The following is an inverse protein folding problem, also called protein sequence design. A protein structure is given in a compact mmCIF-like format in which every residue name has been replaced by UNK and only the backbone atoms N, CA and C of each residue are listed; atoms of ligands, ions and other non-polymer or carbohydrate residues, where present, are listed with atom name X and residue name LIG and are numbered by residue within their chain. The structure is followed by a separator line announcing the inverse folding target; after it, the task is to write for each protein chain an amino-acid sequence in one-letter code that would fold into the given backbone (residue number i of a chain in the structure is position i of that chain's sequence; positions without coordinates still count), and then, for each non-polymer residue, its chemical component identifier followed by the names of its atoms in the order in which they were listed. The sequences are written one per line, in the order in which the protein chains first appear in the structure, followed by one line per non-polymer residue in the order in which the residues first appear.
data_IF_645484295002
#
_entry.id   IF_645484295002
#
_cell.length_a   1.000
_cell.length_b   1.000
_cell.length_c   1.000
_cell.angle_alpha   90.00
_cell.angle_beta   90.00
_cell.angle_gamma   90.00
#
_symmetry.space_group_name_H-M   'P 1'
#
loop_
_entity.id
_entity.type
_entity.pdbx_description
1 polymer ?
#
# COMPACT_ATOMS: atom_id res chain seq x y z
N UNK A 1 -4.83 28.77 -5.47
CA UNK A 1 -5.69 28.67 -4.45
C UNK A 1 -6.07 26.72 -4.62
N UNK A 2 -5.25 26.31 -3.11
CA UNK A 2 -4.87 24.44 -2.80
C UNK A 2 -6.16 23.91 -2.81
N UNK A 3 -6.13 22.68 -3.35
CA UNK A 3 -7.59 22.25 -2.74
C UNK A 3 -7.59 21.34 -1.56
N UNK A 4 -8.35 21.49 -0.44
CA UNK A 4 -8.11 20.88 0.78
C UNK A 4 -8.11 19.45 0.83
N UNK A 5 -6.77 18.65 1.27
CA UNK A 5 -6.72 17.25 1.00
C UNK A 5 -7.49 16.67 2.03
N UNK A 6 -8.25 17.42 2.65
CA UNK A 6 -9.03 16.21 3.62
C UNK A 6 -10.51 16.19 3.05
N UNK A 7 -10.89 16.84 1.74
CA UNK A 7 -11.85 16.42 1.10
C UNK A 7 -11.54 14.72 0.81
N UNK A 8 -10.50 14.22 0.48
CA UNK A 8 -10.33 12.50 -0.14
C UNK A 8 -10.85 11.48 1.43
N UNK A 9 -11.22 12.42 2.48
CA UNK A 9 -11.53 11.71 3.79
C UNK A 9 -13.22 11.94 3.41
N UNK A 10 -14.14 10.45 3.84
CA UNK A 10 -15.37 11.09 3.94
C UNK A 10 -15.92 11.77 5.48
N UNK A 11 -15.34 11.53 6.39
CA UNK A 11 -15.28 12.05 7.19
C UNK A 11 -14.30 13.51 7.67
N UNK A 12 -13.83 13.88 6.48
CA UNK A 12 -12.86 15.19 6.63
C UNK A 12 -11.98 15.17 7.68
N UNK A 13 -11.26 13.96 7.74
CA UNK A 13 -9.96 13.68 8.44
C UNK A 13 -9.02 13.16 7.71
N UNK A 14 -7.49 13.47 8.05
CA UNK A 14 -6.40 12.66 7.31
C UNK A 14 -4.86 12.79 8.38
N UNK A 15 -4.72 11.93 8.60
CA UNK A 15 -3.52 11.85 9.26
C UNK A 15 -2.33 11.38 8.67
N UNK A 16 -1.14 11.77 9.26
CA UNK A 16 0.26 11.99 8.65
C UNK A 16 0.91 12.57 7.39
N UNK A 17 -0.50 13.18 7.37
CA UNK A 17 0.13 14.64 6.80
C UNK A 17 0.63 15.91 6.87
N UNK A 18 1.41 16.72 7.04
CA UNK A 18 1.91 17.95 7.51
C UNK A 18 1.86 19.08 6.44
N UNK A 19 1.26 20.43 7.04
CA UNK A 19 1.45 21.46 6.53
C UNK A 19 2.81 22.09 6.41
N UNK A 20 3.57 22.22 5.12
CA UNK A 20 4.36 23.55 5.39
C UNK A 20 4.06 24.51 5.82
N UNK A 21 5.20 25.57 6.00
CA UNK A 21 5.28 27.17 5.95
C UNK A 21 4.64 28.06 4.54
N UNK A 22 5.06 27.52 4.05
CA UNK A 22 4.44 27.75 2.37
C UNK A 22 2.99 27.02 2.36
N UNK A 23 2.40 26.41 2.72
CA UNK A 23 0.97 25.96 2.63
C UNK A 23 0.90 24.43 1.54
N UNK A 24 2.35 24.07 1.15
CA UNK A 24 2.02 22.75 0.84
C UNK A 24 2.07 21.58 1.36
N UNK A 25 1.24 20.65 1.46
CA UNK A 25 0.66 19.22 2.10
C UNK A 25 1.76 18.44 1.71
N UNK A 26 2.63 17.83 2.97
CA UNK A 26 3.69 17.08 2.50
C UNK A 26 3.08 15.70 3.67
N UNK A 27 3.37 14.58 2.61
CA UNK A 27 3.45 13.13 3.10
C UNK A 27 4.45 12.91 4.49
N UNK A 28 4.00 11.88 5.66
CA UNK A 28 5.19 11.82 6.18
C UNK A 28 6.25 10.71 5.30
N UNK A 29 7.48 10.94 5.34
CA UNK A 29 8.25 9.99 5.18
C UNK A 29 8.30 8.45 5.08
N UNK A 30 7.57 7.92 6.66
CA UNK A 30 7.64 6.53 7.01
C UNK A 30 6.27 6.34 7.00
N UNK A 31 5.48 6.16 6.33
CA UNK A 31 4.15 5.32 6.59
C UNK A 31 4.33 3.99 6.68
N UNK A 32 4.22 3.63 7.90
CA UNK A 32 3.90 1.95 8.13
C UNK A 32 3.07 0.93 7.23
N UNK A 33 2.66 0.22 6.27
CA UNK A 33 1.60 -0.22 5.66
C UNK A 33 0.59 -0.57 6.00
N UNK A 34 0.55 -0.82 7.48
CA UNK A 34 -0.78 -0.71 8.37
C UNK A 34 -1.41 1.16 8.63
N UNK A 35 -0.51 1.71 8.83
CA UNK A 35 -1.09 3.25 8.46
C UNK A 35 -2.31 3.48 7.91
N UNK A 36 -3.95 3.99 8.36
CA UNK A 36 -4.61 4.40 7.52
C UNK A 36 -4.70 5.60 7.82
N UNK A 37 -4.07 6.52 6.56
CA UNK A 37 -4.15 8.16 7.21
C UNK A 37 -5.36 8.75 6.52
N UNK A 38 -5.97 8.22 4.98
CA UNK A 38 -7.66 8.62 5.08
C UNK A 38 -8.77 8.01 5.95
N UNK A 39 -8.81 8.75 7.15
CA UNK A 39 -9.94 8.26 7.93
C UNK A 39 -10.95 8.01 7.11
N UNK A 40 -11.77 6.59 7.44
CA UNK A 40 -13.27 6.41 6.56
C UNK A 40 -13.17 5.94 5.38
N UNK A 41 -11.79 5.71 4.94
CA UNK A 41 -11.63 4.79 3.90
C UNK A 41 -10.15 4.08 4.28
N UNK A 42 -10.04 2.62 3.41
CA UNK A 42 -8.86 1.53 3.81
C UNK A 42 -7.65 1.82 2.87
N UNK A 43 -6.76 2.39 2.91
CA UNK A 43 -5.70 2.80 2.23
C UNK A 43 -4.68 1.12 2.19
N UNK A 44 -4.96 0.79 1.35
CA UNK A 44 -3.68 -0.47 1.31
C UNK A 44 -2.40 -0.36 0.16
N UNK A 45 -1.80 -0.45 0.47
CA UNK A 45 -0.28 -0.39 -0.23
C UNK A 45 -0.03 -1.82 -0.79
N UNK A 46 -0.57 -1.99 -2.22
CA UNK A 46 -0.68 -3.05 -3.26
C UNK A 46 0.69 -4.15 -3.47
N UNK A 47 1.88 -3.31 -3.59
CA UNK A 47 3.49 -3.15 -3.44
C UNK A 47 3.54 -4.47 -2.68
N UNK A 48 3.90 -3.88 -1.00
CA UNK A 48 3.84 -4.40 0.23
C UNK A 48 2.94 -6.14 0.41
N UNK A 49 1.62 -5.62 0.19
CA UNK A 49 1.01 -6.85 -0.04
C UNK A 49 1.12 -7.83 -0.91
N UNK A 50 1.27 -8.15 -2.22
CA UNK A 50 1.71 -8.47 -3.37
C UNK A 50 2.78 -9.03 -2.52
N UNK A 51 4.22 -8.19 -2.43
CA UNK A 51 5.09 -8.60 -1.89
C UNK A 51 5.24 -9.98 -0.75
N UNK A 52 4.76 -9.67 -0.25
CA UNK A 52 3.90 -10.77 1.29
C UNK A 52 3.09 -11.98 0.55
N UNK A 53 2.49 -11.91 0.03
CA UNK A 53 1.50 -13.01 -0.86
C UNK A 53 2.17 -14.10 -1.76
N UNK A 54 2.97 -13.05 -2.50
CA UNK A 54 4.30 -13.97 -3.16
C UNK A 54 5.44 -14.40 -2.71
N UNK A 55 5.89 -14.16 -1.09
CA UNK A 55 6.72 -14.14 -0.48
C UNK A 55 6.00 -15.90 0.52
N UNK A 56 4.96 -15.83 0.74
CA UNK A 56 4.37 -17.15 1.20
C UNK A 56 3.88 -18.07 0.24
N UNK A 57 3.73 -17.85 -0.79
CA UNK A 57 3.53 -18.84 -1.97
C UNK A 57 4.42 -19.79 -2.40
N UNK A 58 6.15 -19.25 -1.20
CA UNK A 58 7.48 -19.98 -1.86
C UNK A 58 7.58 -19.63 -3.36
N UNK A 59 7.09 -18.92 -4.05
CA UNK A 59 7.91 -18.47 -4.98
C UNK A 59 9.00 -18.10 -5.30
N UNK A 60 9.79 -17.82 -3.89
CA UNK A 60 10.98 -17.25 -3.99
C UNK A 60 10.97 -15.96 -4.14
N UNK A 61 11.76 -15.08 -4.13
CA UNK A 61 12.09 -13.50 -3.61
C UNK A 61 11.96 -13.24 -5.49
N UNK A 62 11.29 -12.04 -5.22
CA UNK A 62 11.39 -11.25 -6.71
C UNK A 62 12.89 -10.74 -6.80
N UNK A 63 13.12 -10.67 -7.88
CA UNK A 63 14.13 -9.50 -8.43
C UNK A 63 13.75 -8.01 -8.55
N UNK A 64 12.62 -7.79 -8.59
CA UNK A 64 12.48 -6.00 -8.60
C UNK A 64 11.09 -6.62 -8.23
N UNK A 65 10.60 -5.49 -7.26
CA UNK A 65 9.59 -5.03 -6.71
C UNK A 65 8.64 -3.57 -7.64
N UNK A 66 9.49 -3.54 -8.91
CA UNK A 66 8.79 -2.05 -9.93
C UNK A 66 7.86 -2.63 -10.86
N UNK A 67 6.48 -1.72 -11.00
CA UNK A 67 5.79 -2.05 -11.93
C UNK A 67 5.73 -2.96 -13.24
N UNK A 68 7.22 -2.69 -13.73
CA UNK A 68 7.33 -2.98 -15.02
C UNK A 68 7.79 -4.74 -15.04
N UNK A 69 8.70 -4.58 -13.75
CA UNK A 69 8.71 -6.34 -13.48
C UNK A 69 7.56 -7.09 -13.35
N UNK A 70 6.53 -6.74 -12.24
CA UNK A 70 5.94 -7.88 -11.75
C UNK A 70 4.85 -7.08 -13.22
N UNK A 71 4.23 -6.64 -13.52
CA UNK A 71 3.58 -6.64 -14.97
C UNK A 71 3.87 -7.61 -16.13
N UNK A 72 4.98 -7.67 -16.51
CA UNK A 72 5.76 -8.37 -17.01
C UNK A 72 5.89 -9.73 -16.51
N UNK A 73 5.77 -10.00 -15.47
CA UNK A 73 6.22 -11.47 -14.91
C UNK A 73 4.37 -12.06 -14.42
N UNK A 74 3.43 -11.33 -14.16
CA UNK A 74 2.51 -11.57 -13.78
C UNK A 74 1.71 -11.41 -15.23
N UNK A 75 1.27 -10.64 -16.01
CA UNK A 75 0.54 -10.25 -17.05
C UNK A 75 0.91 -10.71 -18.05
N UNK A 76 2.26 -10.60 -18.74
CA UNK A 76 3.65 -10.74 -19.68
C UNK A 76 3.62 -9.26 -20.50
N UNK A 77 2.55 -8.54 -19.94
CA UNK A 77 2.11 -7.03 -20.24
C UNK A 77 3.82 -6.53 -20.01
N UNK A 78 4.54 -5.15 -20.93
CA UNK A 78 5.64 -4.29 -20.33
C UNK A 78 4.65 -2.45 -20.05
N UNK A 79 5.09 -1.88 -20.05
CA UNK A 79 5.26 -0.27 -19.77
C UNK A 79 5.07 0.36 -20.76
N UNK A 80 4.56 0.92 -21.11
CA UNK A 80 4.52 1.96 -22.38
C UNK A 80 5.45 2.87 -22.23
N UNK A 81 6.44 2.84 -23.52
CA UNK A 81 7.71 3.62 -23.65
C UNK A 81 7.30 4.76 -24.71
N UNK A 82 7.88 5.45 -24.18
CA UNK A 82 7.06 7.25 -25.17
C UNK A 82 8.79 7.24 -26.04
N UNK A 83 8.37 7.37 -27.89
CA UNK A 83 9.27 7.45 -28.75
C UNK A 83 9.92 8.64 -28.60
N UNK A 84 9.10 9.74 -28.09
CA UNK A 84 9.60 11.08 -28.25
C UNK A 84 10.45 11.22 -27.20
N UNK A 85 10.63 10.84 -25.95
CA UNK A 85 11.46 11.14 -24.63
C UNK A 85 11.97 9.60 -24.46
N UNK A 86 13.17 9.24 -24.83
CA UNK A 86 13.83 7.92 -24.42
C UNK A 86 14.12 8.03 -22.81
N UNK A 87 14.42 9.18 -22.51
CA UNK A 87 14.58 9.32 -21.75
C UNK A 87 13.51 9.47 -20.32
N UNK A 88 13.49 8.50 -19.29
CA UNK A 88 12.27 8.55 -18.29
C UNK A 88 11.85 10.08 -17.30
N UNK A 89 13.52 10.43 -17.42
CA UNK A 89 13.45 12.21 -16.52
C UNK A 89 12.98 12.68 -17.49
N UNK A 90 13.49 12.86 -18.15
CA UNK A 90 12.96 13.86 -19.66
C UNK A 90 11.37 13.82 -19.67
N UNK A 91 11.18 12.51 -19.93
CA UNK A 91 9.49 12.40 -20.30
C UNK A 91 8.42 13.13 -19.16
N UNK A 92 8.47 12.44 -17.50
CA UNK A 92 8.64 13.26 -16.85
C UNK A 92 8.74 14.89 -16.62
N UNK A 93 9.54 15.36 -16.73
CA UNK A 93 9.79 16.63 -17.13
C UNK A 93 9.03 17.69 -17.71
N UNK A 94 8.92 17.00 -19.22
CA UNK A 94 8.36 18.15 -19.90
C UNK A 94 7.32 17.13 -20.73
N UNK A 95 7.01 15.66 -20.63
CA UNK A 95 5.83 14.72 -21.56
C UNK A 95 4.82 15.61 -21.18
N UNK A 96 4.09 16.08 -19.76
CA UNK A 96 2.79 16.46 -19.62
C UNK A 96 2.52 17.71 -20.46
N UNK A 97 3.46 18.59 -20.72
CA UNK A 97 3.33 19.58 -21.86
C UNK A 97 3.67 19.59 -23.62
N UNK A 98 4.48 18.53 -23.46
CA UNK A 98 4.83 18.53 -25.07
C UNK A 98 4.43 17.13 -25.96
N UNK A 99 3.68 15.99 -25.22
CA UNK A 99 3.17 15.06 -25.68
C UNK A 99 2.13 14.55 -24.11
N UNK A 100 1.20 15.62 -24.18
CA UNK A 100 -0.01 15.51 -23.06
C UNK A 100 -0.79 13.89 -23.10
N UNK A 101 -0.86 13.44 -24.55
CA UNK A 101 -1.67 12.46 -25.04
C UNK A 101 -0.66 10.95 -24.13
N UNK A 102 0.49 10.76 -24.64
CA UNK A 102 1.09 10.16 -24.30
C UNK A 102 1.52 9.71 -22.90
N UNK A 103 1.17 11.25 -22.18
CA UNK A 103 1.50 11.09 -20.69
C UNK A 103 0.42 10.47 -20.06
N UNK A 104 -0.98 10.75 -20.65
CA UNK A 104 -2.33 10.30 -19.85
C UNK A 104 -2.18 8.90 -19.98
N UNK A 105 -2.20 8.57 -21.13
CA UNK A 105 -1.98 6.98 -22.13
C UNK A 105 -1.02 6.10 -20.78
N UNK A 106 -0.01 6.89 -20.00
CA UNK A 106 1.07 5.66 -19.81
C UNK A 106 0.43 6.21 -18.07
N UNK A 107 0.11 7.67 -17.81
CA UNK A 107 -0.52 7.12 -16.31
C UNK A 107 -1.95 6.26 -16.34
N UNK A 108 -2.54 6.49 -17.25
CA UNK A 108 -3.75 5.19 -17.21
C UNK A 108 -3.53 3.45 -17.47
N UNK A 109 -2.10 3.67 -17.99
CA UNK A 109 -2.03 2.07 -18.07
C UNK A 109 -1.16 1.81 -17.25
N UNK A 110 -0.10 2.32 -16.30
CA UNK A 110 -0.19 2.31 -15.25
C UNK A 110 -1.11 2.18 -13.49
N UNK A 111 -2.12 2.45 -13.80
CA UNK A 111 -3.17 2.58 -13.36
C UNK A 111 -3.75 1.23 -13.53
N UNK A 112 -4.00 1.17 -14.86
CA UNK A 112 -4.90 -0.33 -15.17
C UNK A 112 -4.06 -1.59 -15.08
N UNK A 113 -2.69 -1.43 -15.02
CA UNK A 113 -1.39 -3.01 -14.50
C UNK A 113 -2.11 -3.06 -12.96
N UNK A 114 -1.44 -1.71 -12.20
CA UNK A 114 -2.21 -2.32 -10.63
C UNK A 114 -3.31 -3.43 -10.41
N UNK A 115 -4.10 -2.61 -11.17
CA UNK A 115 -5.37 -3.00 -10.71
C UNK A 115 -5.66 -4.32 -11.63
N UNK A 116 -5.48 -4.74 -13.19
CA UNK A 116 -4.79 -6.15 -13.09
C UNK A 116 -4.18 -7.29 -12.26
N UNK A 117 -3.41 -6.88 -12.02
CA UNK A 117 -2.29 -7.26 -11.14
C UNK A 117 -3.19 -7.92 -10.10
N UNK A 118 -3.92 -6.47 -9.18
CA UNK A 118 -4.81 -7.29 -7.98
C UNK A 118 -6.05 -8.45 -8.65
N UNK A 119 -6.02 -7.81 -9.89
CA UNK A 119 -7.53 -9.26 -10.15
C UNK A 119 -7.00 -10.23 -10.89
N UNK A 120 -5.63 -10.91 -10.96
CA UNK A 120 -5.25 -12.07 -11.31
C UNK A 120 -4.64 -12.90 -10.08
N UNK A 121 -4.11 -11.53 -8.85
CA UNK A 121 -3.10 -12.50 -7.88
C UNK A 121 -4.28 -12.49 -6.51
N UNK A 122 -5.65 -11.65 -6.43
CA UNK A 122 -6.76 -11.50 -5.43
C UNK A 122 -6.38 -10.80 -4.38
N UNK A 123 -5.46 -10.06 -4.52
CA UNK A 123 -4.54 -9.58 -3.15
C UNK A 123 -5.04 -8.38 -2.31
N UNK A 124 -5.79 -8.22 -2.85
CA UNK A 124 -7.10 -7.23 -2.04
C UNK A 124 -8.00 -8.03 -1.31
N UNK A 125 -8.83 -8.29 -2.40
CA UNK A 125 -9.51 -9.89 -1.76
C UNK A 125 -9.26 -11.03 -0.70
N UNK A 126 -8.05 -11.34 -0.65
CA UNK A 126 -7.42 -11.84 0.58
C UNK A 126 -7.11 -11.39 1.88
N UNK A 127 -6.76 -9.96 1.64
CA UNK A 127 -7.00 -9.25 2.79
C UNK A 127 -8.17 -8.57 3.82
N UNK A 128 -9.22 -8.60 2.75
CA UNK A 128 -10.69 -8.19 3.04
C UNK A 128 -11.34 -10.03 3.40
N UNK A 129 -10.80 -10.58 3.15
CA UNK A 129 -11.30 -12.38 3.48
C UNK A 129 -10.43 -12.31 5.05
N UNK A 130 -9.60 -12.29 5.18
CA UNK A 130 -9.46 -12.41 6.20
C UNK A 130 -9.79 -11.47 7.48
N UNK A 131 -9.71 -10.00 7.35
CA UNK A 131 -10.11 -9.36 7.71
C UNK A 131 -12.07 -9.48 8.22
N UNK A 132 -12.49 -10.33 7.43
CA UNK A 132 -13.74 -10.77 7.64
C UNK A 132 -13.68 -12.22 8.41
N UNK A 133 -12.65 -13.04 8.38
CA UNK A 133 -12.77 -13.95 8.84
C UNK A 133 -12.31 -14.29 10.61
N UNK A 134 -11.14 -13.03 10.37
CA UNK A 134 -10.90 -12.68 11.67
C UNK A 134 -11.59 -11.47 12.51
N UNK A 135 -12.14 -10.83 11.79
CA UNK A 135 -13.19 -9.73 12.48
C UNK A 135 -12.10 -8.91 12.87
N UNK A 136 -10.86 -8.97 12.32
CA UNK A 136 -9.71 -8.10 12.72
C UNK A 136 -9.72 -6.28 11.92
N UNK A 137 -9.12 -5.57 12.88
CA UNK A 137 -8.70 -4.28 11.83
C UNK A 137 -7.88 -4.55 10.45
N UNK A 138 -7.71 -3.83 10.07
CA UNK A 138 -7.08 -4.28 8.74
C UNK A 138 -5.44 -3.99 8.83
N UNK A 139 -5.19 -3.04 9.48
CA UNK A 139 -3.74 -2.72 10.22
C UNK A 139 -3.20 -4.78 10.70
N UNK A 140 -4.04 -5.20 11.87
CA UNK A 140 -3.82 -6.79 11.91
C UNK A 140 -3.54 -7.41 10.93
N UNK A 141 -4.04 -7.51 9.26
CA UNK A 141 -4.26 -8.61 9.18
C UNK A 141 -3.16 -8.29 7.90
N UNK A 142 -2.00 -7.16 7.89
CA UNK A 142 -0.79 -7.45 7.75
C UNK A 142 0.43 -8.57 8.29
N UNK A 143 -0.20 -8.59 9.33
CA UNK A 143 0.53 -9.53 10.11
C UNK A 143 0.57 -10.96 10.78
N UNK A 144 1.22 -12.11 10.56
CA UNK A 144 0.57 -13.23 11.04
C UNK A 144 0.85 -13.41 12.65
N UNK A 145 1.15 -12.34 13.31
CA UNK A 145 1.58 -12.69 14.63
C UNK A 145 0.45 -12.16 15.32
N UNK A 146 -0.14 -10.81 14.67
CA UNK A 146 -1.00 -10.16 15.07
C UNK A 146 -2.37 -11.28 14.91
N UNK A 147 -2.58 -11.61 13.46
CA UNK A 147 -3.90 -12.53 13.12
C UNK A 147 -3.94 -13.31 14.19
N UNK A 148 -2.93 -14.30 14.50
CA UNK A 148 -2.75 -15.30 15.28
C UNK A 148 -3.32 -14.45 16.60
N UNK A 149 -2.74 -13.86 17.04
CA UNK A 149 -3.00 -13.32 18.82
C UNK A 149 -4.79 -12.95 18.93
N UNK A 150 -5.40 -11.83 17.76
CA UNK A 150 -6.81 -11.70 17.76
C UNK A 150 -7.54 -13.10 17.75
N UNK A 151 -7.07 -14.04 16.90
CA UNK A 151 -7.88 -15.45 16.67
C UNK A 151 -7.70 -16.32 18.04
N UNK A 152 -6.31 -16.30 18.68
CA UNK A 152 -6.69 -17.09 20.01
C UNK A 152 -7.18 -16.16 20.98
N UNK A 153 -7.23 -15.11 20.93
CA UNK A 153 -7.92 -14.19 22.00
C UNK A 153 -9.23 -14.14 21.63
N UNK A 154 -9.97 -14.30 20.98
CA UNK A 154 -11.05 -14.61 20.31
C UNK A 154 -12.25 -16.47 21.00
N UNK A 155 -11.11 -17.17 20.09
CA UNK A 155 -11.48 -18.55 20.40
C UNK A 155 -11.00 -19.23 22.10
N UNK A 156 -9.94 -18.62 22.62
CA UNK A 156 -9.82 -18.79 24.12
C UNK A 156 -10.75 -18.61 24.67
N UNK A 157 -11.10 -19.60 25.62
CA UNK A 157 -11.78 -19.28 27.08
C UNK A 157 -11.44 -18.88 27.97
N UNK A 158 -10.08 -18.37 28.10
CA UNK A 158 -8.99 -18.30 28.69
C UNK A 158 -8.67 -16.74 28.77
N UNK A 159 -8.78 -15.83 29.60
CA UNK A 159 -8.36 -14.26 29.48
C UNK A 159 -6.76 -14.61 30.00
N UNK A 160 -5.28 -14.16 29.14
CA UNK A 160 -4.62 -13.72 29.72
C UNK A 160 -4.33 -12.79 30.10
N UNK A 161 -4.27 -11.89 31.61
CA UNK A 161 -3.83 -11.02 31.95
C UNK A 161 -2.62 -10.16 31.08
N UNK A 162 -3.26 -8.90 30.88
CA UNK A 162 -2.41 -8.19 29.92
C UNK A 162 -1.50 -7.34 30.96
N UNK A 163 -0.38 -8.05 30.84
CA UNK A 163 0.71 -6.87 32.03
C UNK A 163 1.25 -5.51 31.57
N UNK A 164 1.05 -4.79 32.31
CA UNK A 164 1.79 -3.63 32.03
C UNK A 164 3.09 -3.71 31.79
N UNK A 165 4.00 -2.88 30.62
CA UNK A 165 5.24 -3.39 30.36
C UNK A 165 6.07 -2.76 31.33
N UNK A 166 6.51 -4.11 31.87
CA UNK A 166 7.76 -3.65 32.98
C UNK A 166 9.05 -2.76 32.63
N UNK A 167 8.79 -2.16 33.73
CA UNK A 167 10.79 -1.47 33.62
C UNK A 167 11.74 -2.03 32.68
N UNK A 168 12.24 -1.82 31.99
CA UNK A 168 13.58 -2.52 31.80
C UNK A 168 14.21 -3.39 32.82
N UNK A 169 14.57 -4.57 33.02
CA UNK A 169 15.44 -5.02 34.12
C UNK A 169 16.82 -5.32 33.03
N UNK A 170 17.47 -4.36 34.12
CA UNK A 170 18.94 -4.79 33.28
C UNK A 170 19.66 -5.69 34.58
N UNK A 171 20.08 -6.35 33.45
CA UNK A 171 20.64 -7.64 34.19
C UNK A 171 22.36 -7.25 34.14
N UNK A 172 22.59 -6.98 35.37
CA UNK A 172 24.25 -6.94 35.12
C UNK A 172 25.51 -8.18 35.53
#
# INVERSE_FOLDING_TARGET
NGIDARIISPIMEITGFYESKDGYTFRKESFSPIEQPIKGRITLNLDLAFERQWNDSQRGTLPSMSLDYISTEVLGEKKLVSDKFPEKSEFFSRGWLEDTDTYLKYAKLDVDLIKRIDEENFTSEAIVSLQRLLKAPFDACFYASHMGGIYFMRNASWKAPTGKKGDRVEYD
#
